data_IF_126268968984
#
_entry.id   IF_126268968984
#
_cell.length_a   1.000
_cell.length_b   1.000
_cell.length_c   1.000
_cell.angle_alpha   90.00
_cell.angle_beta   90.00
_cell.angle_gamma   90.00
#
_symmetry.space_group_name_H-M   'P 1'
#
loop_
_entity.id
_entity.type
_entity.pdbx_description
1 polymer ?
#
# COMPACT_ATOMS: atom_id res chain seq x y z
N UNK A 1 -26.26 22.08 -2.19
CA UNK A 1 -25.74 21.83 -3.15
C UNK A 1 -24.47 22.53 -3.45
N UNK A 2 -23.89 23.92 -2.81
CA UNK A 2 -22.58 24.60 -2.44
C UNK A 2 -21.40 23.64 -2.69
N UNK A 3 -21.87 22.16 -1.38
CA UNK A 3 -20.72 21.89 -1.09
C UNK A 3 -20.47 20.53 -2.27
N UNK A 4 -21.22 20.42 -3.08
CA UNK A 4 -21.15 19.68 -4.57
C UNK A 4 -20.12 20.25 -5.66
N UNK A 5 -20.26 22.03 -5.42
CA UNK A 5 -19.54 22.78 -6.29
C UNK A 5 -18.41 22.94 -5.64
N UNK A 6 -17.94 22.72 -4.51
CA UNK A 6 -16.47 22.77 -4.21
C UNK A 6 -16.90 24.26 -3.06
N UNK A 7 -17.87 24.37 -2.93
CA UNK A 7 -17.47 25.78 -2.42
C UNK A 7 -17.83 25.99 -0.89
N UNK A 8 -17.13 25.37 -0.21
CA UNK A 8 -17.39 24.94 1.10
C UNK A 8 -17.54 25.93 2.24
N UNK A 9 -16.62 27.48 2.19
CA UNK A 9 -16.99 28.03 2.21
C UNK A 9 -18.38 28.99 2.76
N UNK A 10 -18.89 28.98 1.64
CA UNK A 10 -20.42 29.16 0.79
C UNK A 10 -21.65 27.97 1.72
N UNK A 11 -21.05 26.75 1.66
CA UNK A 11 -21.96 26.08 2.61
C UNK A 11 -22.35 25.67 4.34
N UNK A 12 -21.01 26.27 4.60
CA UNK A 12 -21.01 27.18 5.85
C UNK A 12 -21.85 28.05 6.42
N UNK A 13 -21.26 29.35 5.39
CA UNK A 13 -22.19 30.30 6.21
C UNK A 13 -23.95 30.27 5.62
N UNK A 14 -24.05 29.44 4.64
CA UNK A 14 -25.72 28.96 4.25
C UNK A 14 -26.02 28.37 5.83
N UNK A 15 -25.29 27.27 6.11
CA UNK A 15 -25.61 26.89 7.49
C UNK A 15 -25.86 27.48 8.43
N UNK A 16 -24.68 28.34 8.87
CA UNK A 16 -24.76 28.99 9.77
C UNK A 16 -25.92 30.37 10.32
N UNK A 17 -26.55 30.73 8.59
CA UNK A 17 -27.79 31.18 8.34
C UNK A 17 -29.04 30.91 9.27
N UNK A 18 -28.86 29.04 9.16
CA UNK A 18 -29.91 28.26 9.74
C UNK A 18 -30.06 28.02 11.14
N UNK A 19 -30.13 29.56 11.61
CA UNK A 19 -29.83 29.32 12.98
C UNK A 19 -30.41 28.74 14.62
N UNK A 20 -31.94 28.50 13.77
CA UNK A 20 -32.92 27.94 14.65
C UNK A 20 -33.34 26.53 14.11
N UNK A 21 -33.27 26.37 12.88
CA UNK A 21 -33.61 24.99 12.38
C UNK A 21 -32.48 24.44 11.66
N UNK A 22 -31.45 24.26 12.53
CA UNK A 22 -30.02 22.97 12.23
C UNK A 22 -30.97 21.84 12.78
N UNK A 23 -30.74 20.66 11.56
CA UNK A 23 -31.44 19.42 12.21
C UNK A 23 -30.36 18.22 11.70
N UNK A 24 -29.85 17.43 12.40
CA UNK A 24 -29.27 16.71 12.33
C UNK A 24 -28.67 16.15 10.62
N UNK A 25 -30.12 16.09 9.94
CA UNK A 25 -29.81 15.85 8.68
C UNK A 25 -29.15 17.50 7.84
N UNK A 26 -29.34 18.08 8.01
CA UNK A 26 -28.39 19.51 7.99
C UNK A 26 -27.19 19.71 8.07
N UNK A 27 -26.46 18.74 9.45
CA UNK A 27 -25.28 18.66 9.43
C UNK A 27 -24.54 17.40 8.47
N UNK A 28 -25.46 16.47 8.52
CA UNK A 28 -24.77 15.53 8.48
C UNK A 28 -24.70 16.00 6.53
N UNK A 29 -25.25 16.97 6.08
CA UNK A 29 -25.31 17.10 4.77
C UNK A 29 -24.02 18.16 4.41
N UNK A 30 -23.86 18.68 5.38
CA UNK A 30 -22.68 19.46 5.91
C UNK A 30 -21.48 18.80 5.82
N UNK A 31 -21.53 17.70 7.11
CA UNK A 31 -20.33 17.29 6.92
C UNK A 31 -19.55 16.03 5.77
N UNK A 32 -20.73 15.80 5.13
CA UNK A 32 -20.93 15.16 3.69
C UNK A 32 -19.92 15.94 2.55
N UNK A 33 -20.37 17.26 2.82
CA UNK A 33 -19.71 17.93 1.90
C UNK A 33 -18.39 18.56 2.06
N UNK A 34 -17.98 18.70 3.51
CA UNK A 34 -16.28 18.56 3.96
C UNK A 34 -15.96 17.11 3.49
N UNK A 35 -15.87 16.22 4.08
CA UNK A 35 -15.88 14.80 3.58
C UNK A 35 -15.61 14.88 2.14
N UNK A 36 -16.62 14.59 1.16
CA UNK A 36 -16.25 14.51 -0.09
C UNK A 36 -15.23 15.14 -1.34
N UNK A 37 -15.08 16.93 -0.48
CA UNK A 37 -14.18 17.83 -0.72
C UNK A 37 -12.58 17.36 -0.19
N UNK A 38 -12.45 16.58 0.70
CA UNK A 38 -11.00 16.16 1.36
C UNK A 38 -10.81 17.22 2.66
N UNK A 39 -11.79 18.29 2.80
CA UNK A 39 -11.56 18.98 4.03
C UNK A 39 -12.09 18.09 5.51
N UNK A 40 -11.08 17.39 5.59
CA UNK A 40 -11.26 16.91 6.98
C UNK A 40 -11.39 17.49 8.63
N UNK A 41 -10.48 18.42 8.20
CA UNK A 41 -10.61 19.30 9.27
C UNK A 41 -11.33 19.84 9.64
N UNK A 42 -12.26 20.73 8.62
CA UNK A 42 -13.58 21.45 8.49
C UNK A 42 -14.33 20.29 9.30
N UNK A 43 -14.42 18.97 8.39
CA UNK A 43 -15.60 18.06 8.79
C UNK A 43 -15.51 17.49 10.48
N UNK A 44 -14.40 17.45 10.92
CA UNK A 44 -13.89 17.38 12.23
C UNK A 44 -14.44 18.70 13.30
N UNK A 45 -14.25 19.54 12.59
CA UNK A 45 -14.93 20.87 13.27
C UNK A 45 -16.39 20.87 13.71
N UNK A 46 -16.77 20.47 12.32
CA UNK A 46 -18.30 20.56 12.34
C UNK A 46 -19.03 19.47 12.78
N UNK A 47 -18.66 18.17 13.38
CA UNK A 47 -18.66 16.68 13.72
C UNK A 47 -18.65 16.86 15.42
N UNK A 48 -17.51 17.64 15.65
CA UNK A 48 -17.59 18.08 17.16
C UNK A 48 -18.50 19.20 17.47
N UNK A 49 -18.98 20.08 16.86
CA UNK A 49 -20.17 21.03 17.31
C UNK A 49 -21.38 20.32 17.06
N UNK A 50 -21.51 19.38 16.46
CA UNK A 50 -22.94 19.13 16.64
C UNK A 50 -23.87 18.50 17.87
N UNK A 51 -24.60 18.90 18.31
CA UNK A 51 -25.51 18.66 19.26
C UNK A 51 -26.29 17.46 19.62
N UNK A 52 -26.28 16.97 19.05
CA UNK A 52 -26.73 15.07 18.56
C UNK A 52 -26.04 14.55 17.21
N UNK A 53 -25.42 13.33 17.05
CA UNK A 53 -24.65 12.54 16.30
C UNK A 53 -25.60 11.39 16.40
N UNK A 54 -26.15 10.89 15.19
CA UNK A 54 -26.75 9.36 14.67
C UNK A 54 -25.86 8.78 14.23
N UNK A 55 -26.01 7.65 13.74
CA UNK A 55 -25.12 6.58 12.77
C UNK A 55 -24.73 6.96 11.26
N UNK A 56 -25.58 8.13 10.76
CA UNK A 56 -25.29 8.27 9.79
C UNK A 56 -23.97 9.32 9.82
N UNK A 57 -24.02 10.36 11.02
CA UNK A 57 -23.17 11.57 11.55
C UNK A 57 -21.95 10.87 11.91
N UNK A 58 -21.47 9.49 12.41
CA UNK A 58 -20.48 8.73 12.71
C UNK A 58 -19.96 7.80 11.46
N UNK A 59 -20.95 7.22 10.47
CA UNK A 59 -20.68 6.47 9.10
C UNK A 59 -19.73 7.79 8.09
N UNK A 60 -20.48 9.20 8.47
CA UNK A 60 -19.60 9.99 6.77
C UNK A 60 -18.00 10.08 7.54
N UNK A 61 -18.18 10.49 8.85
CA UNK A 61 -16.79 11.24 9.57
C UNK A 61 -15.65 9.99 9.72
N UNK A 62 -16.00 8.76 9.85
CA UNK A 62 -15.19 7.12 10.15
C UNK A 62 -15.07 7.59 8.35
N UNK A 63 -16.23 7.34 7.81
CA UNK A 63 -15.72 6.98 5.80
C UNK A 63 -15.03 7.89 5.35
N UNK A 64 -14.63 9.70 5.58
CA UNK A 64 -14.17 10.46 5.77
C UNK A 64 -12.93 10.47 6.28
N UNK A 65 -12.30 10.30 6.98
CA UNK A 65 -11.07 9.69 7.52
C UNK A 65 -10.17 8.23 7.13
N UNK A 66 -10.96 7.74 6.26
CA UNK A 66 -10.49 6.12 5.62
C UNK A 66 -10.02 6.55 4.26
N UNK A 67 -10.86 7.51 3.66
CA UNK A 67 -10.91 8.39 2.48
C UNK A 67 -9.72 9.37 2.42
N UNK A 68 -9.55 10.16 3.38
CA UNK A 68 -8.38 10.29 3.40
C UNK A 68 -6.80 9.96 4.17
N UNK A 69 -7.25 8.44 4.01
CA UNK A 69 -5.79 7.88 4.36
C UNK A 69 -5.75 7.62 6.13
N UNK A 70 -6.34 8.36 6.83
CA UNK A 70 -6.49 8.57 8.44
C UNK A 70 -6.71 7.40 8.98
N UNK A 71 -6.38 5.70 8.82
CA UNK A 71 -7.05 4.83 9.09
C UNK A 71 -6.79 4.69 10.63
N UNK A 72 -5.49 4.92 11.37
CA UNK A 72 -5.92 4.95 13.25
C UNK A 72 -7.34 6.23 13.48
N UNK A 73 -7.37 7.29 13.41
CA UNK A 73 -8.21 7.87 13.56
C UNK A 73 -9.29 7.44 13.17
N UNK A 74 -9.59 6.80 12.06
CA UNK A 74 -10.84 5.96 11.80
C UNK A 74 -10.84 4.82 12.78
N UNK A 75 -10.56 4.45 13.20
CA UNK A 75 -10.27 2.99 14.51
C UNK A 75 -10.38 3.60 15.72
N UNK A 76 -10.14 4.88 15.96
CA UNK A 76 -10.07 5.91 17.17
C UNK A 76 -11.86 6.21 17.30
N UNK A 77 -12.02 7.00 16.28
CA UNK A 77 -13.55 7.05 16.16
C UNK A 77 -14.27 5.87 16.29
N UNK A 78 -13.91 4.87 15.85
CA UNK A 78 -14.53 3.95 15.42
C UNK A 78 -15.08 3.44 17.29
N UNK A 79 -13.75 3.48 17.99
CA UNK A 79 -13.78 2.99 19.19
C UNK A 79 -14.81 4.19 20.03
N UNK A 80 -14.66 4.96 19.93
CA UNK A 80 -15.72 6.20 20.58
C UNK A 80 -16.92 6.19 20.41
N UNK A 81 -17.43 5.33 18.73
CA UNK A 81 -18.82 5.65 18.76
C UNK A 81 -19.50 4.22 19.51
N UNK A 82 -18.59 3.56 19.63
CA UNK A 82 -19.10 1.94 20.04
C UNK A 82 -18.80 2.17 22.09
N UNK A 83 -17.86 3.27 22.26
CA UNK A 83 -17.98 3.86 23.58
C UNK A 83 -19.33 4.55 24.39
N UNK A 84 -19.97 5.38 23.34
CA UNK A 84 -20.97 5.96 23.40
C UNK A 84 -21.93 5.26 23.23
N UNK A 85 -22.58 3.84 23.06
CA UNK A 85 -23.51 3.30 22.87
C UNK A 85 -24.16 3.10 21.56
N UNK A 86 -23.48 4.01 20.33
CA UNK A 86 -23.91 3.82 19.21
C UNK A 86 -23.25 2.38 18.43
N UNK A 87 -24.57 2.26 17.88
CA UNK A 87 -24.18 0.18 17.63
C UNK A 87 -23.64 0.31 15.83
N UNK A 88 -22.51 0.02 15.63
CA UNK A 88 -22.23 -0.08 14.25
C UNK A 88 -22.85 -0.50 13.26
N UNK A 89 -23.40 -0.09 12.19
CA UNK A 89 -23.86 -0.89 10.91
C UNK A 89 -23.00 -1.25 10.09
N UNK A 90 -23.47 -2.41 8.79
CA UNK A 90 -22.89 -2.28 8.14
C UNK A 90 -21.86 -1.76 7.17
N UNK A 91 -22.06 0.26 6.80
CA UNK A 91 -21.65 1.24 6.41
C UNK A 91 -20.57 1.23 7.16
N UNK A 92 -20.73 1.41 8.47
CA UNK A 92 -19.85 1.49 9.75
C UNK A 92 -18.75 0.22 9.54
N UNK A 93 -19.14 -0.91 9.58
CA UNK A 93 -18.42 -2.02 9.57
C UNK A 93 -17.37 -1.86 8.14
N UNK A 94 -17.42 -1.89 6.92
CA UNK A 94 -17.39 -1.45 5.61
C UNK A 94 -15.88 -0.30 5.83
N UNK A 95 -15.87 0.43 6.93
CA UNK A 95 -15.02 1.56 6.46
C UNK A 95 -13.93 1.26 7.56
N UNK A 96 -14.52 0.03 8.49
CA UNK A 96 -13.37 -0.45 9.58
C UNK A 96 -12.72 -1.24 9.31
N UNK A 97 -13.35 -2.25 8.15
CA UNK A 97 -12.38 -3.25 7.96
C UNK A 97 -11.46 -2.72 6.96
N UNK A 98 -11.70 -2.30 6.29
CA UNK A 98 -11.03 -1.15 5.09
C UNK A 98 -9.92 -0.45 5.79
N UNK A 99 -9.71 0.34 7.05
CA UNK A 99 -9.19 0.93 7.63
C UNK A 99 -8.35 -0.46 8.31
N UNK A 100 -8.88 -1.53 8.89
CA UNK A 100 -7.54 -2.66 9.38
C UNK A 100 -6.78 -3.40 8.57
N UNK A 101 -7.63 -3.60 7.21
CA UNK A 101 -6.88 -3.82 5.87
C UNK A 101 -5.23 -3.38 5.39
N UNK A 102 -5.82 -1.91 5.66
CA UNK A 102 -4.18 -0.38 5.28
C UNK A 102 -3.69 -0.25 6.23
N UNK A 103 -4.09 -0.67 7.76
CA UNK A 103 -3.29 -1.22 9.37
C UNK A 103 -2.32 -2.33 8.94
N UNK A 104 -2.58 -3.28 8.17
CA UNK A 104 -2.29 -4.59 8.23
C UNK A 104 -2.90 -5.57 9.71
N UNK A 105 -3.78 -4.55 10.28
CA UNK A 105 -4.16 -4.49 11.94
C UNK A 105 -4.85 -5.85 11.79
N UNK A 106 -4.28 -7.19 11.57
CA UNK A 106 -4.90 -8.89 11.58
C UNK A 106 -5.82 -9.50 12.77
N UNK A 107 -5.29 -9.23 13.97
CA UNK A 107 -6.31 -9.42 15.31
C UNK A 107 -7.67 -8.35 15.29
N UNK A 108 -7.53 -7.02 14.68
CA UNK A 108 -8.67 -6.22 14.75
C UNK A 108 -9.62 -6.68 13.40
N UNK A 109 -9.04 -6.95 12.37
CA UNK A 109 -9.33 -7.57 11.00
C UNK A 109 -10.16 -9.20 11.93
N UNK A 110 -9.51 -10.24 12.45
CA UNK A 110 -10.29 -11.16 13.02
C UNK A 110 -11.42 -10.69 14.00
N UNK A 111 -11.18 -9.70 14.68
CA UNK A 111 -12.31 -8.92 15.69
C UNK A 111 -13.51 -8.79 14.54
N UNK A 112 -13.32 -7.92 13.60
CA UNK A 112 -14.39 -7.32 13.02
C UNK A 112 -15.02 -8.67 12.34
N UNK A 113 -14.90 -9.15 12.05
CA UNK A 113 -15.13 -10.56 11.23
C UNK A 113 -16.19 -11.26 11.97
N UNK A 114 -15.55 -11.47 13.18
CA UNK A 114 -16.29 -11.81 14.38
C UNK A 114 -17.70 -11.30 14.74
N UNK A 115 -17.54 -9.98 14.50
CA UNK A 115 -18.60 -9.03 14.83
C UNK A 115 -19.22 -9.31 13.82
N UNK A 116 -19.23 -9.44 12.50
CA UNK A 116 -19.98 -9.09 11.73
C UNK A 116 -20.73 -10.47 11.29
N UNK A 117 -19.80 -11.34 11.81
CA UNK A 117 -20.68 -13.01 11.48
C UNK A 117 -21.99 -12.88 12.97
N UNK A 118 -21.28 -12.40 14.29
CA UNK A 118 -22.50 -12.27 14.97
C UNK A 118 -23.60 -11.21 14.80
N UNK A 119 -23.59 -10.36 14.54
CA UNK A 119 -24.36 -9.42 14.07
C UNK A 119 -25.19 -9.99 12.57
N UNK A 120 -25.27 -10.82 12.08
CA UNK A 120 -26.11 -11.42 10.61
C UNK A 120 -25.77 -10.61 9.57
N UNK A 121 -24.53 -9.57 9.56
CA UNK A 121 -24.17 -8.86 8.49
C UNK A 121 -23.59 -10.03 7.42
N UNK A 122 -23.15 -10.97 7.41
CA UNK A 122 -22.24 -11.60 6.26
C UNK A 122 -22.54 -12.00 4.93
N UNK A 123 -24.36 -11.42 5.03
CA UNK A 123 -25.19 -11.62 3.73
C UNK A 123 -24.68 -10.26 3.00
N UNK A 124 -24.18 -9.80 3.64
CA UNK A 124 -24.02 -7.72 2.41
C UNK A 124 -22.80 -8.20 1.57
N UNK A 125 -22.65 -8.37 0.27
CA UNK A 125 -21.64 -8.47 -1.08
C UNK A 125 -20.94 -7.54 -0.81
N UNK A 126 -21.39 -5.93 -0.24
CA UNK A 126 -19.77 -5.08 -0.35
C UNK A 126 -18.83 -5.07 0.81
N UNK A 127 -19.75 -5.69 2.17
CA UNK A 127 -19.02 -5.78 2.87
C UNK A 127 -18.21 -7.43 2.97
N UNK A 128 -18.79 -8.45 2.28
CA UNK A 128 -18.11 -9.35 2.50
C UNK A 128 -16.69 -9.19 1.45
N UNK A 129 -17.20 -8.29 0.09
CA UNK A 129 -15.90 -8.21 -0.96
C UNK A 129 -15.00 -7.27 0.39
N UNK A 130 -15.11 -6.46 1.01
CA UNK A 130 -14.40 -5.85 1.90
C UNK A 130 -13.19 -6.49 2.61
N UNK A 131 -13.73 -7.52 3.09
CA UNK A 131 -13.62 -8.68 4.10
C UNK A 131 -12.48 -9.10 3.49
N UNK A 132 -12.87 -9.95 2.26
CA UNK A 132 -12.06 -10.39 1.53
C UNK A 132 -10.77 -9.26 1.03
N UNK A 133 -10.75 -8.00 0.68
CA UNK A 133 -9.56 -7.22 0.90
C UNK A 133 -8.72 -7.20 1.39
N UNK A 134 -9.46 -7.21 2.98
CA UNK A 134 -8.98 -6.41 4.02
C UNK A 134 -8.09 -7.67 4.63
N UNK A 135 -8.35 -8.78 4.67
CA UNK A 135 -7.55 -10.37 4.81
C UNK A 135 -6.45 -10.42 3.99
N UNK A 136 -6.80 -10.50 2.84
CA UNK A 136 -5.44 -9.82 1.47
C UNK A 136 -4.67 -8.62 2.13
N UNK A 137 -4.92 -7.79 2.46
CA UNK A 137 -4.03 -6.72 3.33
C UNK A 137 -3.30 -7.14 4.37
N UNK A 138 -3.99 -8.39 5.00
CA UNK A 138 -3.66 -8.88 6.46
C UNK A 138 -2.39 -9.55 6.00
N UNK A 139 -2.38 -10.08 5.00
CA UNK A 139 -1.48 -11.26 4.82
C UNK A 139 -2.14 -12.67 5.11
N UNK A 140 -3.04 -12.79 4.99
CA UNK A 140 -4.16 -13.56 6.00
C UNK A 140 -4.88 -14.61 4.62
N UNK A 141 -4.55 -14.66 3.22
CA UNK A 141 -5.13 -15.19 2.07
C UNK A 141 -6.28 -16.09 2.38
N UNK A 142 -5.83 -17.11 3.50
CA UNK A 142 -6.84 -18.13 3.38
C UNK A 142 -7.76 -17.44 3.72
N UNK A 143 -7.92 -16.74 5.02
CA UNK A 143 -8.85 -16.35 5.61
C UNK A 143 -10.15 -15.97 4.34
N UNK A 144 -9.48 -14.94 3.20
CA UNK A 144 -9.64 -14.10 2.63
C UNK A 144 -10.34 -14.93 1.35
N UNK A 145 -9.61 -16.00 1.10
CA UNK A 145 -10.34 -17.32 0.45
C UNK A 145 -11.95 -18.01 1.25
N UNK A 146 -11.61 -18.70 2.46
CA UNK A 146 -12.58 -18.56 3.05
C UNK A 146 -13.87 -17.61 2.86
N UNK A 147 -13.84 -16.53 3.22
CA UNK A 147 -14.94 -15.50 2.83
C UNK A 147 -15.56 -15.56 1.42
N UNK A 148 -14.95 -15.21 0.26
CA UNK A 148 -14.62 -15.34 -0.91
C UNK A 148 -15.85 -16.45 -1.33
N UNK A 149 -15.63 -17.57 -0.54
CA UNK A 149 -16.01 -18.85 -1.03
C UNK A 149 -17.38 -18.93 -0.19
N UNK A 150 -17.34 -18.27 0.52
CA UNK A 150 -18.62 -18.79 2.05
C UNK A 150 -19.70 -17.66 1.19
N UNK A 151 -19.40 -16.43 0.07
CA UNK A 151 -20.50 -15.71 -0.29
C UNK A 151 -21.62 -16.86 -1.38
N UNK A 152 -22.41 -16.49 -1.28
CA UNK A 152 -23.80 -16.88 -2.29
C UNK A 152 -23.41 -16.78 -3.54
N UNK A 153 -23.55 -15.58 -3.87
CA UNK A 153 -23.42 -14.84 -4.97
C UNK A 153 -22.16 -14.22 -5.29
N UNK A 154 -21.25 -13.73 -6.23
CA UNK A 154 -20.09 -13.25 -6.41
C UNK A 154 -20.24 -12.67 -7.87
N UNK A 155 -20.36 -11.11 -7.63
CA UNK A 155 -20.18 -10.11 -8.43
C UNK A 155 -18.74 -9.73 -8.80
N UNK A 156 -18.62 -9.34 -9.56
CA UNK A 156 -17.22 -8.92 -10.09
C UNK A 156 -16.40 -7.97 -9.19
N UNK A 157 -16.41 -7.50 -8.39
CA UNK A 157 -15.75 -6.92 -7.21
C UNK A 157 -15.33 -8.20 -6.64
N UNK A 158 -15.59 -9.32 -6.27
CA UNK A 158 -15.57 -10.60 -5.30
C UNK A 158 -14.81 -11.06 -6.28
N UNK A 159 -14.56 -11.37 -6.91
CA UNK A 159 -13.60 -12.08 -8.25
C UNK A 159 -12.43 -11.17 -8.36
N UNK A 160 -12.76 -9.76 -8.13
CA UNK A 160 -11.20 -9.36 -8.29
C UNK A 160 -10.81 -9.05 -7.40
N UNK A 161 -11.93 -9.07 -5.96
CA UNK A 161 -11.10 -8.95 -4.39
C UNK A 161 -10.11 -10.16 -4.55
N UNK A 162 -10.64 -11.48 -4.66
CA UNK A 162 -10.18 -12.70 -4.74
C UNK A 162 -8.72 -12.81 -5.96
N UNK A 163 -8.59 -12.17 -6.34
CA UNK A 163 -7.86 -12.35 -7.91
C UNK A 163 -6.59 -11.23 -7.44
N UNK A 164 -7.37 -10.53 -6.75
CA UNK A 164 -6.06 -9.43 -6.26
C UNK A 164 -5.16 -9.97 -4.47
N UNK A 165 -5.96 -10.33 -4.22
CA UNK A 165 -5.62 -11.46 -2.88
C UNK A 165 -4.28 -12.45 -3.71
N UNK A 166 -4.72 -13.01 -4.47
CA UNK A 166 -3.40 -13.85 -4.90
C UNK A 166 -2.32 -12.90 -5.71
N UNK A 167 -2.33 -12.23 -6.44
CA UNK A 167 -1.83 -10.86 -6.60
C UNK A 167 -0.57 -10.64 -5.38
N UNK A 168 -1.35 -9.93 -4.27
CA UNK A 168 -0.69 -9.67 -3.28
C UNK A 168 -0.15 -10.64 -2.57
N UNK A 169 -0.03 -11.85 -2.85
CA UNK A 169 0.60 -12.90 -2.39
C UNK A 169 1.28 -13.47 -2.66
N UNK A 170 2.08 -12.81 -4.70
CA UNK A 170 2.90 -13.41 -5.01
C UNK A 170 2.73 -14.42 -6.32
N UNK A 171 1.37 -14.99 -5.82
CA UNK A 171 0.67 -16.38 -6.63
C UNK A 171 -0.07 -15.61 -7.96
N UNK A 172 0.82 -15.79 -8.86
CA UNK A 172 0.05 -15.25 -9.84
C UNK A 172 -0.49 -16.68 -10.90
N UNK A 173 -0.31 -18.00 -10.34
CA UNK A 173 -1.12 -19.50 -11.32
C UNK A 173 -2.24 -18.95 -10.60
N UNK A 174 -2.43 -18.72 -8.96
CA UNK A 174 -3.94 -19.45 -8.18
C UNK A 174 -4.43 -17.76 -8.52
N UNK A 175 -4.25 -16.73 -9.56
CA UNK A 175 -4.75 -15.32 -10.12
C UNK A 175 -5.50 -16.10 -11.39
N UNK A 176 -4.60 -16.66 -12.02
CA UNK A 176 -4.91 -16.71 -13.25
C UNK A 176 -6.12 -18.02 -13.36
N UNK A 177 -5.89 -18.91 -12.74
CA UNK A 177 -7.12 -20.04 -12.02
C UNK A 177 -8.76 -19.90 -11.84
N UNK A 178 -8.29 -18.46 -10.80
CA UNK A 178 -9.98 -17.45 -10.71
C UNK A 178 -10.39 -16.69 -11.53
N UNK A 179 -9.36 -15.94 -12.36
CA UNK A 179 -9.51 -15.36 -13.46
C UNK A 179 -10.89 -16.47 -14.55
N UNK A 180 -10.28 -17.24 -14.81
CA UNK A 180 -10.76 -18.62 -15.92
C UNK A 180 -12.33 -18.79 -15.44
N UNK A 181 -11.73 -19.20 -13.85
CA UNK A 181 -12.83 -19.79 -13.13
C UNK A 181 -14.60 -18.59 -13.40
N UNK A 182 -13.78 -17.39 -13.07
CA UNK A 182 -14.60 -16.00 -13.07
C UNK A 182 -15.50 -16.15 -14.91
N UNK A 183 -14.32 -16.26 -15.32
CA UNK A 183 -15.26 -16.10 -17.09
C UNK A 183 -15.75 -17.22 -17.26
N UNK A 184 -15.29 -18.45 -16.53
CA UNK A 184 -16.02 -19.68 -17.07
C UNK A 184 -17.37 -19.88 -16.53
N UNK A 185 -17.72 -18.89 -15.21
CA UNK A 185 -19.24 -18.78 -14.66
C UNK A 185 -19.70 -17.82 -15.68
N UNK A 186 -19.31 -16.93 -16.60
CA UNK A 186 -19.84 -16.23 -17.27
C UNK A 186 -19.76 -14.44 -16.95
N UNK A 187 -19.07 -14.39 -15.43
CA UNK A 187 -18.81 -13.24 -15.19
C UNK A 187 -17.91 -12.49 -16.13
N UNK A 188 -18.28 -11.37 -16.54
CA UNK A 188 -17.35 -10.51 -17.59
C UNK A 188 -16.02 -9.63 -16.57
N UNK A 189 -15.00 -10.11 -17.17
CA UNK A 189 -14.05 -9.05 -16.51
C UNK A 189 -13.99 -7.58 -16.63
N UNK A 190 -13.51 -6.83 -15.81
CA UNK A 190 -13.37 -5.13 -15.79
C UNK A 190 -12.08 -4.61 -15.85
N UNK A 191 -11.61 -3.66 -15.87
CA UNK A 191 -10.50 -2.82 -16.32
C UNK A 191 -9.42 -3.07 -15.12
N UNK A 192 -10.28 -3.50 -14.14
CA UNK A 192 -9.92 -3.52 -12.39
C UNK A 192 -9.17 -5.05 -12.60
N UNK A 193 -10.55 -5.89 -12.60
CA UNK A 193 -10.34 -7.10 -12.69
C UNK A 193 -8.59 -7.41 -13.58
N UNK A 194 -8.35 -7.23 -15.11
CA UNK A 194 -7.16 -7.22 -15.73
C UNK A 194 -5.59 -6.61 -15.19
N UNK A 195 -6.09 -5.41 -14.60
CA UNK A 195 -5.33 -4.43 -13.77
C UNK A 195 -4.24 -5.82 -12.45
N UNK A 196 -5.32 -6.68 -11.39
CA UNK A 196 -5.11 -7.14 -10.53
C UNK A 196 -4.07 -8.29 -11.68
N UNK A 197 -4.75 -9.31 -12.44
CA UNK A 197 -4.37 -10.19 -13.39
C UNK A 197 -2.52 -9.88 -13.67
N UNK A 198 -2.93 -9.17 -14.56
CA UNK A 198 -1.49 -8.37 -14.77
C UNK A 198 -0.54 -8.39 -13.64
N UNK A 199 -0.87 -7.91 -12.69
CA UNK A 199 -0.21 -7.73 -11.41
C UNK A 199 0.70 -8.75 -11.36
N UNK A 200 -0.46 -9.57 -10.74
CA UNK A 200 0.03 -11.02 -10.51
C UNK A 200 0.99 -11.87 -11.26
N UNK A 201 0.61 -11.62 -12.61
CA UNK A 201 1.56 -12.21 -13.35
C UNK A 201 3.01 -11.45 -13.31
N UNK A 202 3.13 -10.21 -13.24
CA UNK A 202 3.99 -9.33 -12.69
C UNK A 202 5.25 -9.95 -11.33
N UNK A 203 4.61 -9.83 -10.66
CA UNK A 203 4.53 -10.66 -9.43
C UNK A 203 5.75 -11.99 -9.57
N UNK A 204 4.77 -12.75 -10.28
CA UNK A 204 5.17 -14.37 -10.67
C UNK A 204 6.31 -14.39 -11.66
N UNK A 205 6.40 -13.64 -12.33
CA UNK A 205 7.27 -13.72 -13.49
C UNK A 205 6.42 -14.63 -15.04
N UNK A 206 5.26 -14.41 -14.65
CA UNK A 206 4.34 -15.01 -15.60
C UNK A 206 4.74 -14.17 -17.63
N UNK A 207 5.60 -14.16 -17.89
CA UNK A 207 5.88 -12.87 -18.58
C UNK A 207 4.76 -13.28 -20.14
N UNK A 208 4.83 -14.39 -20.53
CA UNK A 208 4.17 -15.13 -21.10
C UNK A 208 2.63 -15.01 -21.02
N UNK A 209 1.81 -15.46 -19.99
CA UNK A 209 0.65 -15.71 -19.98
C UNK A 209 0.00 -13.73 -19.36
N UNK A 210 1.12 -13.03 -18.57
CA UNK A 210 0.58 -11.49 -18.81
C UNK A 210 0.86 -10.81 -20.12
N UNK A 211 1.03 -11.12 -21.45
CA UNK A 211 1.21 -10.81 -22.27
C UNK A 211 -0.08 -11.30 -23.14
N UNK A 212 -0.12 -12.46 -22.91
CA UNK A 212 -1.81 -13.13 -23.50
C UNK A 212 -2.88 -12.23 -22.88
N UNK A 213 -3.18 -12.45 -21.60
CA UNK A 213 -4.05 -11.31 -20.37
C UNK A 213 -4.34 -9.62 -21.57
N UNK A 214 -2.47 -9.04 -21.11
CA UNK A 214 -3.04 -7.98 -22.01
C UNK A 214 -3.73 -7.83 -23.39
N UNK A 215 -3.19 -8.41 -24.15
CA UNK A 215 -3.92 -8.74 -25.54
C UNK A 215 -5.48 -8.97 -25.51
N UNK A 216 -5.74 -9.92 -24.82
CA UNK A 216 -7.24 -10.42 -24.61
C UNK A 216 -8.07 -9.55 -23.94
N UNK A 217 -7.55 -8.33 -23.56
CA UNK A 217 -8.47 -7.32 -22.86
C UNK A 217 -9.19 -6.58 -24.25
N UNK A 218 -9.16 -6.67 -25.67
CA UNK A 218 -9.64 -6.33 -26.49
C UNK A 218 -10.73 -7.44 -26.78
N UNK A 219 -10.95 -8.21 -26.62
CA UNK A 219 -11.89 -9.80 -26.32
C UNK A 219 -13.28 -9.04 -25.75
N UNK A 220 -12.85 -8.73 -24.53
CA UNK A 220 -13.47 -8.17 -23.68
C UNK A 220 -14.24 -6.93 -23.90
N UNK A 221 -13.78 -5.61 -25.06
CA UNK A 221 -14.12 -4.59 -25.78
C UNK A 221 -13.40 -3.20 -24.42
N UNK A 222 -12.21 -3.99 -23.82
CA UNK A 222 -11.69 -2.87 -22.48
C UNK A 222 -10.62 -2.73 -23.68
N UNK A 223 -10.17 -0.76 -23.34
CA UNK A 223 -9.72 -0.76 -23.82
C UNK A 223 -8.15 -0.30 -22.67
N UNK A 224 -6.94 -0.66 -23.08
CA UNK A 224 -5.97 -0.27 -22.32
C UNK A 224 -5.52 0.73 -21.63
N UNK A 225 -5.94 1.23 -20.33
CA UNK A 225 -5.17 2.67 -19.85
C UNK A 225 -3.41 2.59 -19.01
N UNK A 226 -3.12 3.57 -18.65
CA UNK A 226 -1.80 3.41 -18.10
C UNK A 226 -1.50 2.39 -17.17
N UNK A 227 -2.47 2.25 -16.38
CA UNK A 227 -2.21 1.21 -15.52
C UNK A 227 -1.94 -0.41 -15.95
N UNK A 228 -2.64 -0.34 -16.54
CA UNK A 228 -2.09 -1.96 -17.54
C UNK A 228 -1.00 -1.68 -18.43
N UNK A 229 -0.71 -0.66 -18.82
CA UNK A 229 0.69 -0.38 -19.70
C UNK A 229 1.81 -0.89 -18.28
N UNK A 230 1.52 0.07 -17.42
CA UNK A 230 2.57 0.25 -16.03
C UNK A 230 2.56 -1.41 -15.69
N UNK A 231 1.30 -2.22 -15.60
CA UNK A 231 1.67 -3.49 -15.29
C UNK A 231 2.87 -4.47 -15.88
N UNK A 232 2.44 -4.27 -17.24
CA UNK A 232 2.94 -4.97 -18.43
C UNK A 232 4.89 -4.29 -18.38
N UNK A 233 5.36 -3.15 -18.10
CA UNK A 233 6.12 -2.78 -18.09
C UNK A 233 7.16 -2.99 -16.70
N UNK A 234 6.37 -3.61 -15.77
CA UNK A 234 6.72 -3.78 -14.59
C UNK A 234 6.80 -5.14 -14.46
N UNK A 235 6.10 -6.15 -15.22
CA UNK A 235 6.32 -7.55 -15.47
C UNK A 235 7.72 -7.62 -16.65
N UNK A 236 7.63 -7.42 -17.97
CA UNK A 236 9.05 -7.24 -18.87
C UNK A 236 9.97 -6.93 -18.04
N UNK A 237 10.17 -5.51 -16.94
CA UNK A 237 11.22 -4.94 -16.36
C UNK A 237 11.62 -5.91 -15.69
N UNK A 238 11.05 -6.61 -14.54
CA UNK A 238 11.33 -7.41 -13.64
C UNK A 238 12.04 -8.36 -14.24
N UNK A 239 11.54 -9.44 -15.23
CA UNK A 239 12.35 -10.19 -16.00
C UNK A 239 13.47 -9.75 -16.83
N UNK A 240 13.65 -8.55 -17.07
CA UNK A 240 15.05 -8.29 -17.36
C UNK A 240 15.26 -7.87 -19.18
N UNK A 241 14.25 -7.78 -19.33
CA UNK A 241 13.86 -7.89 -20.83
C UNK A 241 13.47 -6.27 -20.96
N UNK A 242 14.51 -5.41 -21.06
CA UNK A 242 14.32 -4.30 -20.73
C UNK A 242 14.62 -3.51 -21.84
N UNK A 243 14.56 -4.16 -23.26
CA UNK A 243 14.40 -3.45 -24.56
C UNK A 243 13.35 -3.63 -24.95
N UNK A 244 12.96 -5.13 -24.95
CA UNK A 244 11.13 -4.99 -25.35
C UNK A 244 10.21 -4.33 -24.10
N UNK A 245 10.42 -3.89 -23.00
CA UNK A 245 9.73 -2.96 -22.23
C UNK A 245 10.13 -1.43 -22.29
N UNK A 246 11.13 -1.15 -23.08
CA UNK A 246 11.50 -0.16 -23.74
C UNK A 246 10.46 -0.01 -25.03
N UNK A 247 10.41 -0.56 -25.98
CA UNK A 247 9.75 -0.65 -27.48
C UNK A 247 8.29 -0.63 -26.80
N UNK A 248 8.06 -1.36 -26.12
CA UNK A 248 6.76 -1.57 -25.09
C UNK A 248 5.92 -0.08 -24.98
N UNK A 249 6.66 0.59 -24.13
CA UNK A 249 6.51 2.07 -24.00
C UNK A 249 6.78 3.14 -25.11
N UNK A 250 7.24 2.83 -25.85
CA UNK A 250 7.54 3.77 -27.35
C UNK A 250 5.92 3.24 -28.38
N UNK A 251 5.83 2.10 -27.78
CA UNK A 251 4.29 1.55 -28.98
C UNK A 251 3.26 2.24 -28.45
N UNK A 252 3.24 2.56 -26.78
CA UNK A 252 2.16 2.34 -26.54
C UNK A 252 1.52 3.77 -26.99
N UNK A 253 -0.30 4.06 -27.24
CA UNK A 253 -1.06 4.78 -27.69
C UNK A 253 -1.21 5.75 -26.70
N UNK A 254 -0.51 5.98 -25.54
CA UNK A 254 -1.00 6.95 -24.60
C UNK A 254 0.37 7.09 -24.18
N UNK A 255 0.59 8.65 -23.34
CA UNK A 255 2.16 8.79 -23.07
C UNK A 255 2.08 8.18 -21.73
N UNK A 256 3.17 7.58 -21.80
CA UNK A 256 3.51 7.36 -20.45
C UNK A 256 3.61 8.14 -19.22
N UNK A 257 3.11 8.37 -18.11
CA UNK A 257 3.36 8.52 -17.04
C UNK A 257 4.33 8.34 -15.92
N UNK A 258 4.50 8.75 -14.71
CA UNK A 258 5.20 9.13 -13.69
C UNK A 258 5.78 7.28 -13.21
N UNK A 259 4.30 6.89 -13.34
CA UNK A 259 4.30 5.13 -12.72
C UNK A 259 4.91 4.60 -13.61
N UNK A 260 4.79 4.52 -14.86
CA UNK A 260 5.36 3.61 -15.90
C UNK A 260 6.90 3.55 -15.89
N UNK A 261 7.56 4.95 -16.19
CA UNK A 261 8.53 5.24 -15.88
C UNK A 261 9.21 5.36 -15.14
N UNK A 262 8.89 5.14 -13.61
CA UNK A 262 9.52 4.83 -12.51
C UNK A 262 9.60 3.12 -12.35
N UNK A 263 8.42 2.16 -12.68
CA UNK A 263 8.76 1.24 -12.79
C UNK A 263 10.03 0.56 -14.10
N UNK A 264 10.05 1.56 -14.91
CA UNK A 264 10.70 0.90 -16.21
C UNK A 264 12.34 1.45 -15.17
N UNK A 265 12.42 2.48 -15.18
CA UNK A 265 13.69 3.19 -14.33
C UNK A 265 14.46 2.47 -12.85
N UNK A 266 13.24 1.60 -12.13
CA UNK A 266 13.39 0.95 -10.65
C UNK A 266 13.60 -0.42 -11.81
N UNK A 267 13.43 -1.06 -12.48
CA UNK A 267 14.34 -2.30 -13.56
C UNK A 267 15.41 -1.88 -13.84
N UNK A 268 15.68 -0.66 -14.39
CA UNK A 268 17.03 -0.64 -15.52
C UNK A 268 17.98 -0.73 -14.19
N UNK A 269 17.83 0.15 -12.82
CA UNK A 269 18.36 0.06 -11.69
C UNK A 269 18.95 -1.68 -11.27
N UNK A 270 18.11 -1.95 -11.22
CA UNK A 270 17.75 -4.04 -10.65
C UNK A 270 18.78 -4.40 -11.55
N UNK A 271 18.70 -4.29 -13.15
CA UNK A 271 19.59 -4.84 -13.99
C UNK A 271 20.68 -4.53 -14.49
N UNK A 272 21.08 -3.39 -13.45
CA UNK A 272 22.47 -3.05 -13.75
C UNK A 272 22.61 -2.14 -15.12
N UNK A 273 21.77 -1.58 -15.83
CA UNK A 273 21.66 -0.85 -17.44
C UNK A 273 21.26 0.90 -17.05
N UNK A 274 22.48 0.97 -16.89
CA UNK A 274 22.94 2.74 -16.80
C UNK A 274 22.16 3.50 -18.21
N UNK A 275 22.64 2.71 -19.42
CA UNK A 275 21.77 3.71 -20.79
C UNK A 275 20.37 3.81 -20.93
N UNK A 276 19.89 2.55 -20.26
CA UNK A 276 18.61 2.81 -20.38
C UNK A 276 17.93 3.60 -19.31
N UNK A 277 18.20 3.61 -17.98
CA UNK A 277 17.68 4.26 -17.11
C UNK A 277 18.42 5.72 -17.17
N UNK A 278 19.44 6.33 -18.02
CA UNK A 278 19.32 8.01 -18.36
C UNK A 278 18.31 8.36 -18.94
N UNK A 279 18.18 7.46 -20.16
CA UNK A 279 17.06 7.47 -21.25
C UNK A 279 15.47 7.70 -20.47
N UNK A 280 15.48 7.04 -19.26
CA UNK A 280 14.08 6.87 -18.47
C UNK A 280 13.78 7.86 -17.77
N UNK A 281 14.93 8.17 -17.43
CA UNK A 281 15.17 10.06 -16.47
C UNK A 281 14.83 11.01 -16.93
N UNK A 282 15.42 11.12 -18.40
CA UNK A 282 14.81 11.93 -19.28
C UNK A 282 13.95 12.09 -19.67
N UNK A 283 13.09 10.98 -20.12
CA UNK A 283 11.72 11.09 -20.47
C UNK A 283 10.40 11.45 -19.02
N UNK A 284 11.41 10.96 -17.67
CA UNK A 284 10.30 11.45 -16.44
C UNK A 284 10.61 12.53 -16.10
N UNK A 285 11.63 13.40 -16.49
CA UNK A 285 11.44 14.58 -16.51
C UNK A 285 11.06 15.86 -17.47
N UNK A 286 10.70 15.05 -18.68
CA UNK A 286 9.94 15.51 -19.50
C UNK A 286 8.50 15.22 -19.49
N UNK A 287 7.57 14.43 -18.54
CA UNK A 287 6.52 13.78 -18.11
C UNK A 287 6.17 15.13 -17.38
N UNK A 288 5.56 15.85 -17.65
CA UNK A 288 4.93 17.23 -16.78
C UNK A 288 4.11 16.73 -15.44
N UNK A 289 4.56 16.91 -14.42
CA UNK A 289 4.21 16.95 -13.17
C UNK A 289 4.98 17.44 -11.66
N UNK A 290 4.83 18.39 -10.96
CA UNK A 290 5.73 18.15 -9.74
C UNK A 290 5.86 17.02 -8.58
N UNK A 291 5.63 15.78 -9.43
CA UNK A 291 6.27 14.73 -8.64
C UNK A 291 7.56 14.09 -7.66
N UNK A 292 7.41 14.90 -6.59
CA UNK A 292 8.71 14.64 -5.46
C UNK A 292 9.32 13.26 -6.31
N UNK A 293 8.37 12.59 -5.76
CA UNK A 293 8.99 10.99 -6.21
C UNK A 293 9.66 10.48 -7.16
N UNK A 294 9.54 11.21 -8.30
CA UNK A 294 10.20 10.92 -9.44
C UNK A 294 11.81 11.78 -9.61
N UNK A 295 11.75 13.08 -8.74
CA UNK A 295 13.26 13.36 -8.78
C UNK A 295 13.79 12.75 -7.29
N UNK A 296 13.10 11.72 -6.68
CA UNK A 296 14.01 10.86 -5.31
C UNK A 296 14.71 9.65 -6.16
N UNK A 297 13.61 9.10 -7.24
CA UNK A 297 14.13 8.30 -7.78
C UNK A 297 15.13 8.41 -8.93
N UNK A 298 15.01 9.78 -10.05
CA UNK A 298 16.08 10.51 -10.34
C UNK A 298 17.96 10.93 -9.92
N UNK A 299 17.92 11.16 -8.50
CA UNK A 299 18.07 11.32 -7.87
C UNK A 299 19.31 10.01 -6.53
N UNK A 300 18.52 8.94 -6.68
CA UNK A 300 18.40 7.62 -6.42
C UNK A 300 19.31 7.00 -7.36
N UNK A 301 19.32 7.03 -8.76
CA UNK A 301 20.08 6.98 -9.61
C UNK A 301 21.18 7.48 -10.03
N UNK A 302 21.33 8.20 -10.20
CA UNK A 302 22.70 9.35 -10.50
C UNK A 302 23.63 8.75 -9.25
N UNK A 303 23.30 8.94 -7.88
CA UNK A 303 23.90 8.27 -6.75
C UNK A 303 24.43 6.85 -7.15
N UNK A 304 23.66 5.83 -7.46
CA UNK A 304 24.07 4.54 -7.72
C UNK A 304 25.09 4.14 -8.90
N UNK A 305 25.50 5.31 -9.37
CA UNK A 305 26.46 5.70 -10.85
C UNK A 305 27.41 6.82 -10.04
N UNK A 306 27.49 7.59 -9.14
CA UNK A 306 28.79 7.93 -8.46
C UNK A 306 28.23 9.60 -9.21
N UNK A 307 27.26 9.72 -9.99
CA UNK A 307 27.14 11.10 -10.87
C UNK A 307 26.59 11.72 -9.69
N UNK A 308 27.63 12.20 -9.05
CA UNK A 308 26.71 13.24 -7.71
C UNK A 308 26.50 14.48 -8.25
N UNK A 309 27.40 15.46 -9.09
CA UNK A 309 26.86 16.80 -9.17
C UNK A 309 25.71 16.53 -10.05
N UNK A 310 25.42 15.74 -10.39
CA UNK A 310 23.91 15.20 -11.19
C UNK A 310 22.75 15.24 -9.92
N UNK A 311 23.18 14.32 -8.91
CA UNK A 311 22.03 14.40 -7.73
C UNK A 311 22.08 15.67 -7.02
N UNK A 312 22.87 16.36 -7.02
CA UNK A 312 23.19 17.99 -6.21
C UNK A 312 22.30 18.62 -7.12
N UNK A 313 22.34 19.18 -8.37
CA UNK A 313 21.59 19.79 -9.22
C UNK A 313 20.28 19.14 -8.93
N UNK A 314 19.47 17.48 -8.98
CA UNK A 314 18.11 17.68 -8.85
C UNK A 314 17.77 17.56 -7.74
N UNK A 315 18.63 18.04 -6.75
CA UNK A 315 18.13 18.32 -4.62
C UNK A 315 17.85 19.53 -4.76
N UNK A 316 18.50 20.41 -5.47
CA UNK A 316 18.60 21.66 -5.48
C UNK A 316 17.60 22.41 -6.19
N UNK A 317 17.19 21.61 -7.16
CA UNK A 317 15.64 21.84 -7.81
C UNK A 317 14.88 21.11 -6.84
N UNK A 318 14.77 20.57 -6.17
CA UNK A 318 13.72 19.70 -5.61
C UNK A 318 13.48 21.11 -4.33
N UNK A 319 14.30 21.58 -3.51
CA UNK A 319 14.28 22.38 -2.79
C UNK A 319 13.88 24.17 -3.04
N UNK A 320 14.19 23.99 -4.19
CA UNK A 320 13.76 25.03 -4.90
C UNK A 320 12.00 25.29 -5.41
N UNK A 321 11.79 24.35 -5.97
CA UNK A 321 10.33 24.37 -5.86
C UNK A 321 9.61 23.66 -4.54
N UNK A 322 9.97 23.81 -3.60
CA UNK A 322 9.34 23.28 -2.08
C UNK A 322 8.95 21.90 -2.10
N UNK A 323 9.04 20.55 -2.79
CA UNK A 323 8.95 19.47 -3.24
C UNK A 323 9.26 19.01 -1.69
N UNK A 324 8.61 17.84 -0.90
CA UNK A 324 8.34 17.34 0.15
C UNK A 324 9.05 15.74 -0.38
N UNK A 325 9.80 15.12 -0.16
CA UNK A 325 9.81 13.65 0.02
C UNK A 325 8.84 13.19 0.53
N UNK A 326 8.03 11.81 0.49
CA UNK A 326 7.13 10.71 1.09
C UNK A 326 8.27 9.84 1.64
N UNK A 327 8.08 10.40 3.50
CA UNK A 327 9.26 9.68 4.51
C UNK A 327 8.64 7.87 4.24
N UNK A 328 9.25 7.42 4.68
CA UNK A 328 9.32 6.10 4.35
C UNK A 328 9.37 5.54 6.01
N UNK A 329 8.03 5.25 5.49
CA UNK A 329 7.37 4.63 7.44
C UNK A 329 7.43 3.30 7.40
N UNK A 330 7.09 2.72 8.35
CA UNK A 330 7.08 1.26 8.96
C UNK A 330 6.62 1.10 9.99
N UNK A 331 5.37 0.56 10.22
CA UNK A 331 3.84 0.24 10.95
C UNK A 331 3.91 -1.47 11.81
N UNK A 332 3.96 -1.60 12.88
CA UNK A 332 3.80 -2.67 13.67
C UNK A 332 2.57 -2.70 14.28
N UNK A 333 1.77 -3.93 14.44
CA UNK A 333 0.74 -4.03 15.57
C UNK A 333 1.13 -5.28 16.54
N UNK A 334 1.08 -4.44 17.60
CA UNK A 334 2.03 -5.27 18.87
C UNK A 334 0.92 -4.69 19.94
N UNK A 335 0.55 -6.44 20.90
CA UNK A 335 -0.54 -6.27 21.92
C UNK A 335 -1.49 -4.88 21.87
N UNK A 336 -2.12 -4.81 20.31
CA UNK A 336 -3.33 -4.17 20.51
C UNK A 336 -2.82 -2.82 19.82
N UNK A 337 -1.62 -2.45 19.88
CA UNK A 337 -1.34 -1.22 19.70
C UNK A 337 -0.20 -0.95 18.53
N UNK A 338 -0.48 -0.07 17.24
CA UNK A 338 0.07 0.08 16.02
C UNK A 338 0.79 1.28 16.32
N UNK A 339 2.19 1.30 16.40
CA UNK A 339 3.12 2.01 16.24
C UNK A 339 3.78 2.21 15.00
N UNK A 340 3.91 3.16 14.55
CA UNK A 340 4.62 3.45 12.94
C UNK A 340 6.31 3.73 13.91
N UNK A 341 7.42 3.95 12.52
CA UNK A 341 8.65 4.09 12.77
C UNK A 341 8.67 4.78 11.76
N UNK A 342 9.72 5.87 11.70
CA UNK A 342 10.52 6.43 10.35
C UNK A 342 11.87 6.27 10.62
N UNK A 343 12.58 6.55 9.44
CA UNK A 343 13.94 6.67 9.70
C UNK A 343 15.07 7.64 10.72
N UNK A 344 15.59 6.91 11.47
CA UNK A 344 16.13 7.58 12.49
C UNK A 344 15.31 7.93 13.99
N UNK A 345 14.16 7.08 13.72
CA UNK A 345 13.49 7.25 15.00
C UNK A 345 14.66 6.46 16.47
N UNK A 346 14.43 7.39 17.27
CA UNK A 346 15.38 6.91 19.10
C UNK A 346 14.82 6.23 19.28
N UNK A 347 13.86 5.33 19.15
CA UNK A 347 12.94 4.33 20.20
C UNK A 347 13.81 3.52 21.11
N UNK A 348 14.21 4.00 21.95
CA UNK A 348 15.14 3.05 23.10
C UNK A 348 15.06 1.85 23.04
N UNK A 349 14.07 0.85 23.41
CA UNK A 349 14.31 -0.17 23.34
C UNK A 349 14.57 -1.36 21.91
N UNK A 350 13.91 -0.46 20.59
CA UNK A 350 14.21 -0.91 19.37
C UNK A 350 15.69 -0.79 18.85
N UNK A 351 16.58 0.55 19.45
CA UNK A 351 18.11 0.67 19.06
C UNK A 351 18.77 -0.65 19.46
N UNK A 352 18.29 -1.08 20.93
CA UNK A 352 19.34 -1.53 22.05
C UNK A 352 19.09 -3.22 21.10
N UNK A 353 17.80 -2.90 20.77
CA UNK A 353 17.72 -4.61 20.57
C UNK A 353 18.11 -5.01 18.62
N UNK A 354 18.11 -3.87 17.90
CA UNK A 354 18.65 -3.35 16.63
C UNK A 354 20.10 -3.82 16.23
N UNK A 355 21.08 -3.29 17.87
CA UNK A 355 22.61 -3.42 17.79
C UNK A 355 22.48 -5.34 18.02
N UNK A 356 21.85 -5.65 18.88
CA UNK A 356 22.60 -7.05 19.16
C UNK A 356 21.92 -8.08 17.93
N UNK A 357 20.34 -7.87 17.52
CA UNK A 357 20.68 -8.50 15.97
C UNK A 357 21.64 -8.09 14.64
N UNK A 358 22.13 -7.12 14.59
CA UNK A 358 22.88 -6.90 13.55
C UNK A 358 24.48 -7.01 14.23
N UNK A 359 24.86 -7.64 15.74
CA UNK A 359 26.07 -8.47 16.00
C UNK A 359 25.95 -9.84 15.33
N UNK A 360 24.70 -10.52 16.14
CA UNK A 360 24.01 -11.46 15.43
C UNK A 360 24.21 -11.84 13.93
N UNK A 361 23.75 -11.25 13.41
CA UNK A 361 23.76 -11.24 11.99
C UNK A 361 25.19 -11.15 11.27
N UNK A 362 26.08 -10.33 11.80
CA UNK A 362 27.23 -10.61 11.56
C UNK A 362 28.05 -11.58 11.86
N UNK A 363 27.86 -12.61 12.98
CA UNK A 363 28.36 -13.79 13.16
C UNK A 363 27.84 -14.17 12.12
N UNK A 364 26.72 -14.38 11.72
CA UNK A 364 25.84 -15.23 10.47
C UNK A 364 26.36 -14.88 9.22
N UNK A 365 27.41 -14.22 9.04
CA UNK A 365 27.93 -14.21 7.81
C UNK A 365 27.21 -13.18 6.61
N UNK A 366 26.10 -11.92 7.62
CA UNK A 366 25.42 -10.92 6.76
C UNK A 366 26.62 -9.67 6.76
N UNK A 367 26.09 -9.55 5.13
CA UNK A 367 26.65 -7.86 5.08
C UNK A 367 26.28 -6.90 4.39
N UNK A 368 25.83 -5.58 5.04
CA UNK A 368 24.84 -4.99 4.08
C UNK A 368 24.82 -4.56 2.95
N UNK A 369 23.63 -4.17 2.72
CA UNK A 369 24.10 -3.94 1.09
C UNK A 369 24.36 -2.21 0.58
N UNK A 370 25.56 -1.93 1.29
CA UNK A 370 25.85 -0.38 0.95
C UNK A 370 25.53 0.42 -0.60
N UNK A 371 25.14 -0.13 -1.49
CA UNK A 371 24.76 0.05 -2.93
C UNK A 371 23.60 1.04 -2.44
N UNK A 372 22.63 0.48 -1.30
CA UNK A 372 21.16 0.64 -1.17
C UNK A 372 21.23 2.62 -0.49
N UNK A 373 22.63 2.89 -0.04
CA UNK A 373 22.39 3.82 0.18
C UNK A 373 22.94 4.93 -0.59
N UNK A 374 22.46 5.99 -1.20
CA UNK A 374 21.97 6.91 -2.26
C UNK A 374 22.81 8.31 -1.80
N UNK A 375 24.03 8.44 -1.10
CA UNK A 375 24.68 9.42 -0.23
C UNK A 375 26.09 9.06 -0.49
N UNK A 376 26.37 10.40 -0.70
CA UNK A 376 28.05 10.15 -1.04
C UNK A 376 28.46 10.49 0.72
N UNK A 377 28.87 9.32 1.18
CA UNK A 377 29.47 9.47 2.85
C UNK A 377 30.25 7.97 2.57
N UNK A 378 31.42 7.98 3.74
CA UNK A 378 31.83 6.94 3.60
C UNK A 378 31.39 5.43 4.20
N UNK A 379 31.97 4.34 3.82
CA UNK A 379 31.17 2.85 3.86
C UNK A 379 30.43 3.20 5.49
N UNK A 380 31.07 3.58 6.14
CA UNK A 380 31.03 3.40 7.96
C UNK A 380 29.76 4.13 8.43
N UNK A 381 29.33 5.24 7.59
CA UNK A 381 28.19 6.26 7.89
C UNK A 381 27.24 5.75 7.18
N UNK A 382 27.82 4.94 5.48
CA UNK A 382 26.56 4.11 5.21
C UNK A 382 26.01 2.96 6.07
N UNK A 383 26.66 2.31 6.33
CA UNK A 383 26.60 1.15 7.20
C UNK A 383 25.49 1.80 8.41
N UNK A 384 25.69 2.82 9.26
CA UNK A 384 25.04 3.48 10.05
C UNK A 384 23.88 3.88 9.66
N UNK A 385 23.30 4.48 8.35
CA UNK A 385 22.14 4.93 7.75
C UNK A 385 21.39 3.86 7.30
N UNK A 386 21.87 2.50 7.18
CA UNK A 386 21.20 1.53 6.83
C UNK A 386 20.80 0.90 7.91
N UNK A 387 21.73 0.49 9.35
CA UNK A 387 21.00 0.75 10.48
C UNK A 387 19.51 0.93 10.85
N UNK A 388 19.68 2.16 10.73
CA UNK A 388 18.45 2.84 11.08
C UNK A 388 16.80 3.09 9.72
N UNK A 389 16.87 1.44 9.14
CA UNK A 389 15.85 1.82 8.14
C UNK A 389 14.44 1.13 9.16
N UNK A 390 13.39 2.09 8.51
CA UNK A 390 12.25 2.20 10.01
C UNK A 390 11.65 0.08 9.45
N UNK A 391 11.80 -0.29 8.65
CA UNK A 391 11.66 -1.49 8.48
C UNK A 391 12.41 -2.71 9.57
N UNK A 392 13.44 -2.16 9.60
CA UNK A 392 14.69 -2.69 10.71
C UNK A 392 14.36 -2.73 12.02
N UNK A 393 13.83 -1.55 12.72
CA UNK A 393 13.42 -0.83 13.96
C UNK A 393 12.47 -1.33 14.17
N UNK A 394 11.35 -1.50 13.21
CA UNK A 394 9.79 -2.24 13.42
C UNK A 394 9.86 -3.95 13.36
N UNK A 395 11.00 -4.26 12.92
CA UNK A 395 11.11 -5.51 13.09
C UNK A 395 11.70 -5.88 14.88
N UNK A 396 12.97 -5.02 14.68
CA UNK A 396 13.17 -4.92 16.61
C UNK A 396 12.51 -5.08 17.23
N UNK A 397 11.68 -4.13 16.99
CA UNK A 397 10.13 -3.68 17.97
C UNK A 397 9.36 -4.98 18.14
N UNK A 398 9.04 -5.36 17.18
CA UNK A 398 8.26 -6.53 16.89
C UNK A 398 8.83 -8.13 18.03
N UNK A 399 10.36 -8.20 17.46
CA UNK A 399 10.97 -9.23 18.72
C UNK A 399 11.27 -8.90 20.30
N UNK A 400 11.31 -7.92 20.35
CA UNK A 400 11.32 -7.13 21.27
C UNK A 400 9.55 -7.46 22.76
N UNK A 401 8.66 -7.04 21.41
CA UNK A 401 7.51 -6.74 22.21
C UNK A 401 6.24 -7.87 21.76
N UNK A 402 6.96 -9.22 20.98
CA UNK A 402 5.95 -10.64 20.98
C UNK A 402 6.29 -11.43 21.38
N UNK A 403 5.34 -12.62 21.45
CA UNK A 403 6.09 -13.62 22.56
C UNK A 403 6.62 -14.61 21.66
N UNK A 404 7.51 -15.22 22.37
CA UNK A 404 8.22 -16.80 21.17
C UNK A 404 7.26 -17.68 19.89
N UNK A 405 7.16 -17.60 19.14
CA UNK A 405 6.62 -18.36 18.28
C UNK A 405 5.90 -17.32 17.83
N UNK A 406 5.50 -16.37 17.61
CA UNK A 406 4.68 -15.33 17.00
C UNK A 406 5.07 -14.36 16.14
N UNK A 407 4.13 -14.86 14.74
CA UNK A 407 4.92 -14.06 13.61
C UNK A 407 5.10 -12.36 13.87
N UNK A 408 6.30 -11.81 13.45
CA UNK A 408 6.22 -10.40 13.45
C UNK A 408 5.67 -9.47 12.20
N UNK A 409 4.82 -9.20 11.97
CA UNK A 409 4.39 -8.29 10.82
C UNK A 409 4.43 -6.81 10.62
N UNK A 410 4.97 -6.25 9.46
CA UNK A 410 5.40 -4.95 9.04
C UNK A 410 4.74 -4.69 8.06
N UNK A 411 4.03 -3.68 7.84
CA UNK A 411 3.91 -3.04 6.83
C UNK A 411 4.81 -1.46 6.97
N UNK A 412 5.08 -1.60 5.00
CA UNK A 412 5.93 -0.25 4.52
C UNK A 412 5.24 0.45 3.62
N UNK A 413 4.95 1.63 3.92
CA UNK A 413 4.08 2.29 3.00
C UNK A 413 4.96 3.10 1.32
N UNK A 414 6.35 2.45 1.39
CA UNK A 414 6.67 2.57 0.45
C UNK A 414 7.39 1.14 -0.16
N UNK A 415 8.08 0.82 -1.38
CA UNK A 415 8.76 -0.68 -2.08
C UNK A 415 9.78 -0.59 -0.87
N UNK A 416 10.36 -2.30 -0.21
CA UNK A 416 11.20 -2.30 0.62
C UNK A 416 12.58 -2.23 -0.29
N UNK A 417 14.10 -2.30 0.39
CA UNK A 417 15.24 -2.20 -0.04
C UNK A 417 15.88 -2.95 -0.38
N UNK A 418 16.89 -3.36 -1.08
CA UNK A 418 17.23 -5.05 -1.01
C UNK A 418 18.46 -5.63 0.45
N UNK A 419 18.54 -4.83 1.59
CA UNK A 419 19.23 -4.35 2.45
C UNK A 419 18.48 -5.28 3.42
N UNK A 420 17.11 -3.99 3.35
CA UNK A 420 15.86 -4.69 4.47
C UNK A 420 15.86 -6.10 4.13
N UNK A 421 15.44 -6.47 2.81
CA UNK A 421 15.03 -7.75 2.35
C UNK A 421 15.99 -8.74 2.81
N UNK A 422 17.25 -8.40 2.41
CA UNK A 422 18.31 -9.15 3.04
C UNK A 422 18.37 -9.57 4.32
N UNK A 423 17.98 -7.78 5.41
CA UNK A 423 18.34 -8.18 6.50
C UNK A 423 17.15 -9.30 7.26
N UNK A 424 15.47 -8.89 6.82
CA UNK A 424 14.64 -9.80 7.25
C UNK A 424 14.73 -11.35 6.94
N UNK A 425 15.15 -11.69 5.73
CA UNK A 425 15.45 -13.51 5.87
C UNK A 425 16.85 -13.84 6.33
N UNK A 426 17.67 -12.69 6.40
CA UNK A 426 18.80 -13.30 8.28
C UNK A 426 17.83 -13.33 9.24
N UNK A 427 16.88 -12.66 9.62
CA UNK A 427 16.79 -12.53 11.19
C UNK A 427 15.49 -13.35 11.16
N UNK A 428 14.71 -13.62 10.04
CA UNK A 428 13.95 -15.33 10.16
C UNK A 428 15.01 -16.39 10.37
N UNK A 429 16.08 -16.34 10.21
CA UNK A 429 16.83 -17.58 10.11
C UNK A 429 17.36 -17.40 11.27
N UNK A 430 18.22 -16.68 12.08
CA UNK A 430 19.02 -16.36 13.20
C UNK A 430 18.27 -16.01 14.60
N UNK A 431 16.69 -15.87 14.58
CA UNK A 431 15.76 -15.59 15.41
C UNK A 431 14.51 -17.01 15.37
N UNK A 432 14.87 -18.02 14.38
CA UNK A 432 13.99 -18.74 14.06
C UNK A 432 12.35 -18.02 14.22
N UNK A 433 12.15 -17.25 13.59
CA UNK A 433 11.07 -16.70 13.69
C UNK A 433 10.22 -16.40 12.22
N UNK A 434 9.50 -16.38 11.93
CA UNK A 434 8.57 -15.89 11.03
C UNK A 434 8.29 -14.19 10.54
N UNK A 435 8.92 -13.44 9.46
CA UNK A 435 9.11 -12.90 9.63
C UNK A 435 8.27 -12.40 8.17
N UNK A 436 6.88 -11.42 8.43
CA UNK A 436 6.02 -10.76 7.24
C UNK A 436 6.02 -9.25 7.17
N UNK A 437 6.53 -9.18 5.58
CA UNK A 437 6.48 -7.45 5.53
C UNK A 437 5.71 -7.32 4.12
N UNK A 438 4.39 -6.48 4.41
CA UNK A 438 3.96 -5.80 3.21
C UNK A 438 4.52 -4.83 2.83
N UNK A 439 4.82 -4.54 1.59
CA UNK A 439 5.43 -3.22 0.85
C UNK A 439 4.35 -3.06 0.18
N UNK A 440 4.50 -1.98 -0.73
CA UNK A 440 3.08 -1.15 -1.06
C UNK A 440 2.80 -1.86 -2.44
N UNK A 441 3.89 -2.95 -2.97
CA UNK A 441 2.97 -3.70 -4.21
C UNK A 441 2.74 -5.31 -2.99
N UNK A 442 3.12 -5.86 -2.45
CA UNK A 442 2.97 -7.33 -2.00
C UNK A 442 3.90 -7.37 -0.71
N UNK A 443 3.26 -8.91 -0.38
CA UNK A 443 4.06 -9.53 0.73
C UNK A 443 5.33 -10.09 0.76
N UNK A 444 6.12 -10.06 1.62
CA UNK A 444 7.59 -10.92 1.39
C UNK A 444 7.13 -11.42 2.97
N UNK A 445 6.97 -13.19 3.02
CA UNK A 445 6.92 -14.25 4.07
C UNK A 445 8.70 -14.69 3.91
N UNK A 446 8.93 -14.17 5.77
CA UNK A 446 10.15 -15.05 5.13
C UNK A 446 10.27 -15.84 6.53
N UNK A 447 10.98 -16.60 6.52
CA UNK A 447 11.28 -17.73 7.03
C UNK A 447 12.29 -18.96 6.23
N UNK A 448 13.30 -19.25 8.16
CA UNK A 448 14.25 -20.14 7.74
C UNK A 448 15.53 -19.61 6.56
N UNK A 449 15.26 -18.33 6.26
CA UNK A 449 16.39 -17.25 5.55
C UNK A 449 16.09 -17.19 3.89
N UNK A 450 14.66 -18.00 3.87
CA UNK A 450 14.03 -17.86 3.11
C UNK A 450 12.90 -16.70 2.64
N UNK A 451 12.62 -16.46 1.55
CA UNK A 451 11.75 -15.50 1.16
C UNK A 451 10.54 -16.07 0.46
N UNK A 452 9.19 -15.69 0.50
CA UNK A 452 8.34 -16.56 -0.38
C UNK A 452 8.28 -15.76 -1.96
N UNK A 453 8.77 -14.93 -2.13
CA UNK A 453 9.14 -14.39 -3.51
C UNK A 453 10.43 -14.84 -4.39
N UNK A 454 11.25 -15.62 -3.76
CA UNK A 454 12.48 -16.10 -4.06
C UNK A 454 13.10 -15.07 -4.97
N UNK A 455 13.55 -14.13 -4.27
CA UNK A 455 14.44 -12.93 -4.45
C UNK A 455 14.18 -12.61 -5.83
N UNK A 456 13.34 -13.17 -6.18
CA UNK A 456 12.17 -11.96 -7.73
C UNK A 456 11.30 -10.89 -7.27
N UNK A 457 11.70 -9.99 -7.26
CA UNK A 457 10.80 -9.23 -6.65
C UNK A 457 11.14 -7.14 -7.54
#
# INVERSE_FOLDING_TARGET
MYSKCGWQGLARRVFDQMSNNRTVVSWNSLLAGFARNGDVDSAIGAFDEMPERNVVSWNTMIGALVDESLFLDAIELFCLMQSQGIAPDEVTMVSVVTACGYLGALDSAKWAYSYIKKRGFHSNMRLCTALVNMFARCGDTQSAMEVFWSMEERDVSAWTAAIGAMAMEGNGKRALELFHEMVGRGIAPDEVTFSEVLAACSHAGLVKEGMLMFNSMKEYAITPHVIHYGCVVDLLGRAGLLDKAFEFIDAMPLEANSAIWGAFLGACRKHENEKMAARAAKMLSECSGDQTGIHVLLSNIYASTGRWGDVARVRISMKERGMRKTTGSSSIKVGGVVREFTSGDESVGATAMLQEIEARLRDAGHAPHLMDVLLDVDEQEKEYLLSRHSEKLAIAHGLVCSARGTPVRVVKNLRMCSDCHSFAKMVSKVYDREIVIRDNKRFHFFKQGLCSCHDYW
#
